data_IF_727906070253
#
_entry.id   IF_727906070253
#
_cell.length_a   1.000
_cell.length_b   1.000
_cell.length_c   1.000
_cell.angle_alpha   90.00
_cell.angle_beta   90.00
_cell.angle_gamma   90.00
#
_symmetry.space_group_name_H-M   'P 1'
#
loop_
_entity.id
_entity.type
_entity.pdbx_description
1 polymer ?
#
# COMPACT_ATOMS: atom_id res chain seq x y z
N UNK A 1 5.26 3.91 -19.83
CA UNK A 1 5.84 5.25 -18.65
C UNK A 1 6.54 5.18 -17.83
N UNK A 2 7.95 5.84 -17.79
CA UNK A 2 8.90 5.00 -16.55
C UNK A 2 7.65 5.68 -15.23
N UNK A 3 7.33 4.44 -14.65
CA UNK A 3 6.63 4.63 -13.35
C UNK A 3 7.45 5.12 -12.21
N UNK A 4 8.81 4.60 -12.13
CA UNK A 4 9.68 5.58 -11.07
C UNK A 4 9.46 7.08 -11.20
N UNK A 5 9.13 7.49 -12.06
CA UNK A 5 9.28 9.01 -12.23
C UNK A 5 8.00 9.80 -12.03
N UNK A 6 6.67 9.07 -11.92
CA UNK A 6 5.80 9.48 -11.47
C UNK A 6 5.81 9.26 -10.03
N UNK A 7 6.61 7.89 -9.58
CA UNK A 7 6.64 7.92 -8.14
C UNK A 7 7.37 9.17 -7.58
N UNK A 8 8.47 9.91 -8.30
CA UNK A 8 8.94 10.81 -7.72
C UNK A 8 8.32 11.74 -7.47
N UNK A 9 7.33 12.35 -8.69
CA UNK A 9 6.66 13.60 -8.69
C UNK A 9 5.83 13.51 -7.68
N UNK A 10 5.12 12.13 -7.11
CA UNK A 10 4.38 11.88 -6.63
C UNK A 10 4.77 12.42 -4.77
N UNK A 11 6.24 12.06 -4.72
CA UNK A 11 6.99 12.37 -3.69
C UNK A 11 7.51 13.69 -3.43
N UNK A 12 7.54 14.48 -4.11
CA UNK A 12 7.04 15.81 -4.45
C UNK A 12 6.04 16.76 -4.07
N UNK A 13 4.74 15.93 -4.23
CA UNK A 13 3.30 16.38 -3.98
C UNK A 13 3.14 16.91 -5.69
N UNK A 14 3.58 16.97 -6.75
CA UNK A 14 3.57 17.17 -8.15
C UNK A 14 2.26 16.30 -8.76
N UNK A 15 0.79 16.43 -8.55
CA UNK A 15 0.11 15.90 -8.39
C UNK A 15 -0.63 15.88 -9.38
N UNK A 16 -0.79 17.42 -10.21
CA UNK A 16 -1.68 17.52 -10.96
C UNK A 16 -0.71 16.74 -12.30
N UNK A 17 0.66 17.14 -12.30
CA UNK A 17 1.96 17.12 -13.08
C UNK A 17 1.99 15.46 -13.79
N UNK A 18 1.54 14.60 -12.66
CA UNK A 18 1.28 13.21 -12.70
C UNK A 18 0.27 12.73 -13.14
N UNK A 19 -1.09 13.65 -13.06
CA UNK A 19 -2.25 12.82 -13.77
C UNK A 19 -2.35 13.54 -15.13
N UNK A 20 -1.83 14.42 -15.38
CA UNK A 20 -1.71 14.89 -16.90
C UNK A 20 -0.67 14.16 -17.83
N UNK A 21 0.49 13.50 -17.09
CA UNK A 21 1.88 12.62 -17.71
C UNK A 21 0.83 11.22 -18.05
N UNK A 22 0.44 10.83 -16.79
CA UNK A 22 0.19 9.75 -17.19
C UNK A 22 -1.47 9.29 -17.32
N UNK A 23 -2.20 10.44 -17.73
CA UNK A 23 -3.21 10.31 -18.91
C UNK A 23 -3.01 10.21 -20.35
N UNK A 24 -1.96 11.21 -20.59
CA UNK A 24 -1.16 11.22 -22.19
C UNK A 24 -0.88 9.61 -22.18
N UNK A 25 0.09 9.04 -21.38
CA UNK A 25 0.83 7.96 -21.58
C UNK A 25 -0.27 6.66 -21.63
N UNK A 26 -1.04 6.48 -21.00
CA UNK A 26 -2.46 5.72 -20.69
C UNK A 26 -3.20 5.61 -22.57
N UNK A 27 -3.20 6.92 -22.95
CA UNK A 27 -3.88 6.78 -24.10
C UNK A 27 -2.92 5.81 -25.06
N UNK A 28 -1.45 6.11 -25.06
CA UNK A 28 -0.94 5.74 -25.82
C UNK A 28 -0.85 3.87 -25.82
N UNK A 29 -0.68 3.42 -24.26
CA UNK A 29 -0.92 1.93 -24.02
C UNK A 29 -2.26 1.74 -24.61
N UNK A 30 -3.20 2.17 -24.35
CA UNK A 30 -4.36 1.75 -24.99
C UNK A 30 -4.30 1.46 -26.25
N UNK A 31 -3.97 2.56 -26.67
CA UNK A 31 -3.71 1.96 -28.40
C UNK A 31 -3.05 0.73 -29.29
N UNK A 32 -1.72 0.88 -28.00
CA UNK A 32 -0.82 -0.23 -28.35
C UNK A 32 -1.02 -1.59 -27.36
N UNK A 33 -2.06 -1.84 -26.62
CA UNK A 33 -2.61 -2.81 -26.17
C UNK A 33 -1.76 -2.97 -24.70
N UNK A 34 -0.76 -2.28 -24.38
CA UNK A 34 0.26 -2.43 -23.34
C UNK A 34 -0.02 -2.82 -21.84
N UNK A 35 -0.66 -3.94 -21.66
CA UNK A 35 -1.51 -4.00 -20.01
C UNK A 35 -0.72 -3.27 -19.16
N UNK A 36 0.58 -3.26 -18.90
CA UNK A 36 1.27 -3.66 -17.60
C UNK A 36 1.29 -1.80 -17.49
N UNK A 37 1.41 -1.14 -18.68
CA UNK A 37 1.76 0.41 -18.45
C UNK A 37 0.51 0.87 -18.42
N UNK A 38 -0.72 0.42 -19.05
CA UNK A 38 -2.17 0.90 -18.44
C UNK A 38 -2.81 0.58 -17.02
N UNK A 39 -2.10 -0.34 -16.45
CA UNK A 39 -2.22 -0.39 -14.87
C UNK A 39 -1.93 0.31 -14.21
N UNK A 40 -0.01 0.61 -14.76
CA UNK A 40 0.86 1.33 -13.53
C UNK A 40 0.39 3.00 -13.95
N UNK A 41 -0.11 3.24 -14.80
CA UNK A 41 -0.64 4.44 -15.50
C UNK A 41 -2.03 4.74 -14.70
N UNK A 42 -2.36 4.18 -14.71
CA UNK A 42 -3.97 3.85 -13.73
C UNK A 42 -3.66 4.18 -12.52
N UNK A 43 -2.54 3.24 -11.84
CA UNK A 43 -2.51 3.38 -10.02
C UNK A 43 -1.47 4.48 -9.84
N UNK A 44 -0.98 5.18 -11.04
CA UNK A 44 -0.62 6.41 -10.39
C UNK A 44 -1.39 7.86 -11.06
N UNK A 45 -2.44 7.69 -11.35
CA UNK A 45 -3.58 8.41 -11.30
C UNK A 45 -4.20 8.44 -9.83
N UNK A 46 -4.68 7.22 -9.67
CA UNK A 46 -5.40 6.65 -8.46
C UNK A 46 -4.32 7.29 -7.36
N UNK A 47 -3.18 6.99 -7.21
CA UNK A 47 -2.42 7.68 -6.23
C UNK A 47 -2.21 9.45 -6.03
N UNK A 48 -2.08 9.93 -7.39
CA UNK A 48 -2.64 11.44 -7.30
C UNK A 48 -3.79 12.17 -6.86
N UNK A 49 -4.41 11.59 -6.99
CA UNK A 49 -6.21 11.76 -6.31
C UNK A 49 -6.12 11.19 -5.32
N UNK A 50 -5.60 10.61 -4.51
CA UNK A 50 -5.30 9.57 -3.30
C UNK A 50 -4.54 10.91 -2.73
N UNK A 51 -3.57 11.20 -2.65
CA UNK A 51 -2.60 12.93 -2.20
C UNK A 51 -3.94 13.92 -1.87
N UNK A 52 -4.55 14.34 -3.41
CA UNK A 52 -5.42 14.99 -3.56
C UNK A 52 -6.72 15.11 -2.32
N UNK A 53 -7.12 14.25 -1.90
CA UNK A 53 -8.09 13.79 -0.97
C UNK A 53 -9.04 13.52 -1.76
N UNK A 54 -9.10 13.28 -3.40
CA UNK A 54 -10.61 12.62 -4.29
C UNK A 54 -10.42 11.17 -3.96
N UNK A 55 -11.13 11.15 -2.83
CA UNK A 55 -11.39 9.53 -2.50
C UNK A 55 -11.92 8.45 -3.21
N UNK A 56 -13.03 9.08 -4.00
CA UNK A 56 -13.75 8.64 -4.98
C UNK A 56 -12.80 8.12 -6.02
N UNK A 57 -12.67 8.68 -6.50
CA UNK A 57 -11.85 8.82 -7.67
C UNK A 57 -10.28 7.90 -7.60
N UNK A 58 -9.70 8.04 -6.94
CA UNK A 58 -8.56 7.58 -6.40
C UNK A 58 -9.45 6.16 -6.30
N UNK A 59 -10.28 5.61 -5.97
CA UNK A 59 -11.15 4.44 -6.04
C UNK A 59 -10.93 3.76 -6.90
N UNK A 60 -11.16 4.97 -7.67
CA UNK A 60 -12.08 3.55 -9.07
C UNK A 60 -10.70 3.56 -10.03
N UNK A 61 -9.65 4.75 -9.85
CA UNK A 61 -8.44 4.08 -11.13
C UNK A 61 -7.79 3.07 -10.17
N UNK A 62 -7.46 3.21 -9.11
CA UNK A 62 -7.04 2.05 -8.26
C UNK A 62 -7.53 0.74 -8.93
N UNK A 63 -8.75 0.49 -8.30
CA UNK A 63 -9.73 -1.24 -8.86
C UNK A 63 -9.32 -1.26 -10.35
N UNK A 64 -9.14 -0.27 -11.54
CA UNK A 64 -9.14 -0.99 -12.37
C UNK A 64 -7.59 -0.86 -12.56
N UNK A 65 -6.59 -0.44 -12.13
CA UNK A 65 -5.27 -0.95 -11.76
C UNK A 65 -5.18 -2.56 -10.98
N UNK A 66 -5.78 -2.47 -10.15
CA UNK A 66 -5.95 -3.82 -9.52
C UNK A 66 -6.73 -5.30 -10.26
N UNK A 67 -7.48 -4.85 -11.15
CA UNK A 67 -8.37 -5.96 -12.20
C UNK A 67 -7.51 -5.59 -13.05
N UNK A 68 -6.45 -4.70 -14.04
CA UNK A 68 -5.64 -5.71 -15.05
C UNK A 68 -4.91 -5.95 -14.08
N UNK A 69 -3.77 -6.08 -13.53
CA UNK A 69 -2.93 -6.90 -12.81
C UNK A 69 -3.27 -8.44 -12.31
N UNK A 70 -4.02 -8.30 -11.45
CA UNK A 70 -4.89 -9.80 -11.45
C UNK A 70 -4.88 -10.36 -12.58
N UNK A 71 -6.07 -9.71 -13.54
CA UNK A 71 -6.18 -10.43 -14.77
C UNK A 71 -5.30 -10.80 -15.81
N UNK A 72 -4.40 -10.17 -15.71
CA UNK A 72 -2.75 -9.93 -16.51
C UNK A 72 -1.56 -11.02 -15.75
N UNK A 73 -2.25 -11.45 -14.74
CA UNK A 73 -1.42 -12.36 -14.14
C UNK A 73 0.23 -11.39 -13.17
N UNK A 74 -0.37 -10.11 -13.11
CA UNK A 74 1.10 -9.47 -12.61
C UNK A 74 1.32 -9.34 -10.88
N UNK A 75 2.12 -11.06 -10.47
CA UNK A 75 1.47 -10.85 -9.08
C UNK A 75 2.95 -10.03 -8.33
N UNK A 76 3.42 -10.09 -8.92
CA UNK A 76 5.04 -9.09 -8.51
C UNK A 76 4.64 -7.85 -7.99
N UNK A 77 3.76 -7.31 -8.99
CA UNK A 77 3.29 -5.77 -9.12
C UNK A 77 1.96 -5.55 -8.15
N UNK A 78 0.65 -6.73 -8.08
CA UNK A 78 -0.26 -6.62 -7.70
C UNK A 78 -0.53 -6.79 -6.11
N UNK A 79 0.67 -6.47 -5.42
CA UNK A 79 0.95 -6.15 -3.84
C UNK A 79 0.66 -4.68 -3.98
N UNK A 80 1.51 -3.97 -4.82
CA UNK A 80 1.70 -2.46 -5.07
C UNK A 80 0.23 -1.72 -4.98
N UNK A 81 -0.49 -2.30 -5.67
CA UNK A 81 -2.04 -1.93 -6.30
C UNK A 81 -2.84 -2.14 -5.25
N UNK A 82 -3.24 -3.38 -4.16
CA UNK A 82 -3.44 -3.54 -2.93
C UNK A 82 -3.21 -2.63 -1.76
N UNK A 83 -1.71 -2.51 -1.78
CA UNK A 83 -0.87 -1.45 -0.29
C UNK A 83 -1.82 -0.28 -0.36
N UNK A 84 -1.87 0.53 -1.87
CA UNK A 84 -2.35 1.85 -1.91
C UNK A 84 -3.96 1.44 -1.48
N UNK A 85 -4.65 0.58 -2.35
CA UNK A 85 -6.43 0.50 -1.65
C UNK A 85 -6.22 0.18 -0.31
N UNK A 86 -5.68 -0.49 0.55
CA UNK A 86 -5.71 -0.75 1.82
C UNK A 86 -5.04 0.30 2.55
N UNK A 87 -4.29 1.50 2.00
CA UNK A 87 -4.35 3.09 2.79
C UNK A 87 -5.28 3.74 2.31
N UNK A 88 -6.29 4.00 0.80
CA UNK A 88 -7.28 4.31 1.01
C UNK A 88 -8.26 4.29 2.11
N UNK A 89 -8.58 2.66 2.07
CA UNK A 89 -9.83 1.96 3.18
C UNK A 89 -9.40 2.46 4.90
N UNK A 90 -7.99 2.77 5.15
CA UNK A 90 -7.63 3.43 6.26
C UNK A 90 -7.79 4.64 6.49
N UNK A 91 -7.56 4.88 5.47
CA UNK A 91 -7.97 7.23 5.55
C UNK A 91 -9.37 7.23 5.42
N UNK A 92 -10.06 6.79 4.84
CA UNK A 92 -11.95 6.39 5.31
C UNK A 92 -12.27 5.32 6.52
N UNK A 93 -11.49 4.99 7.29
CA UNK A 93 -12.23 4.29 8.13
C UNK A 93 -12.63 2.81 8.16
N UNK A 94 -12.69 2.39 7.12
CA UNK A 94 -12.63 0.68 6.66
C UNK A 94 -11.64 0.16 6.86
N UNK A 95 -11.67 0.02 8.46
CA UNK A 95 -10.18 -1.20 8.74
C UNK A 95 -10.38 -2.07 8.55
N UNK A 96 -11.51 -2.95 8.47
CA UNK A 96 -12.07 -4.03 7.92
C UNK A 96 -11.61 -4.69 6.73
N UNK A 97 -11.62 -3.68 5.33
CA UNK A 97 -11.23 -3.66 4.19
C UNK A 97 -10.39 -3.53 4.06
N UNK A 98 -9.52 -2.95 4.60
CA UNK A 98 -8.34 -2.53 4.67
C UNK A 98 -7.30 -3.28 5.39
N UNK A 99 -7.49 -3.96 6.61
CA UNK A 99 -6.83 -5.23 6.74
C UNK A 99 -7.20 -6.64 6.15
N UNK A 100 -8.39 -6.87 5.15
CA UNK A 100 -8.58 -7.82 4.43
C UNK A 100 -7.62 -7.84 3.34
N UNK A 101 -7.03 -6.35 2.60
CA UNK A 101 -6.56 -6.11 1.28
C UNK A 101 -4.95 -6.40 1.77
N UNK A 102 -4.50 -6.05 3.13
CA UNK A 102 -3.20 -6.46 3.84
C UNK A 102 -2.84 -7.48 4.06
N UNK A 103 -3.81 -8.58 4.32
CA UNK A 103 -3.91 -9.91 3.96
C UNK A 103 -3.62 -10.43 2.91
N UNK A 104 -4.31 -9.83 1.84
CA UNK A 104 -3.72 -10.72 0.74
C UNK A 104 -1.93 -10.25 0.23
N UNK A 105 -1.61 -8.88 0.28
CA UNK A 105 0.02 -8.65 0.25
C UNK A 105 0.75 -9.78 1.01
N UNK A 106 0.05 -9.56 2.24
CA UNK A 106 1.29 -10.81 2.78
C UNK A 106 1.14 -11.91 2.35
N UNK A 107 0.10 -12.68 2.13
CA UNK A 107 -0.61 -14.43 1.63
C UNK A 107 0.53 -13.89 0.07
N UNK A 108 0.71 -13.00 -1.10
CA UNK A 108 1.44 -12.87 -1.69
C UNK A 108 2.93 -12.88 -1.90
N UNK A 109 3.45 -11.66 -0.57
CA UNK A 109 4.78 -11.41 -0.09
C UNK A 109 5.77 -12.74 0.54
N UNK A 110 5.16 -13.25 1.42
CA UNK A 110 5.33 -14.40 2.38
C UNK A 110 5.47 -15.45 1.90
N UNK A 111 6.95 -16.22 1.92
CA UNK A 111 7.65 -16.93 1.78
C UNK A 111 8.15 -16.88 -0.29
N UNK A 112 7.30 -15.76 -0.65
CA UNK A 112 7.82 -15.52 -1.97
C UNK A 112 9.56 -14.67 -2.19
N UNK A 113 9.57 -14.13 -1.35
CA UNK A 113 11.04 -13.82 -1.23
C UNK A 113 10.55 -12.08 -1.81
N UNK A 114 9.93 -11.80 -1.79
CA UNK A 114 9.09 -9.95 -1.84
C UNK A 114 9.38 -9.66 -1.11
N UNK A 115 10.59 -9.14 -0.42
CA UNK A 115 11.05 -8.28 0.76
C UNK A 115 10.36 -7.14 1.05
N UNK A 116 10.91 -6.48 0.08
CA UNK A 116 10.16 -4.24 -0.41
C UNK A 116 8.59 -4.72 0.13
N UNK A 117 8.13 -5.45 -0.58
CA UNK A 117 6.67 -5.24 -0.98
C UNK A 117 6.44 -5.65 1.19
N UNK A 118 6.66 -6.90 1.60
CA UNK A 118 6.35 -7.30 2.43
C UNK A 118 6.83 -6.27 3.75
N UNK A 119 7.81 -5.62 3.57
CA UNK A 119 8.26 -4.54 4.44
C UNK A 119 6.97 -2.99 4.06
N UNK A 120 6.62 -2.53 3.24
CA UNK A 120 5.39 -2.06 3.22
C UNK A 120 4.34 -2.53 3.62
N UNK A 121 3.97 -3.64 2.95
CA UNK A 121 2.88 -4.34 4.35
C UNK A 121 3.21 -3.88 5.89
N UNK A 122 4.18 -4.50 6.59
CA UNK A 122 4.48 -4.33 8.03
C UNK A 122 4.21 -2.64 8.08
N UNK A 123 4.87 -1.49 7.69
CA UNK A 123 4.52 -0.40 7.61
C UNK A 123 2.94 0.24 7.47
N UNK A 124 2.37 -0.42 6.71
CA UNK A 124 0.91 -0.05 5.92
C UNK A 124 -0.07 -0.89 7.20
N UNK A 125 0.19 -2.11 8.00
CA UNK A 125 -0.08 -2.34 8.98
C UNK A 125 0.30 -2.20 10.26
N UNK A 126 1.10 -1.27 10.64
CA UNK A 126 1.94 -0.46 11.89
C UNK A 126 0.29 0.65 11.74
N UNK A 127 0.57 1.55 10.52
CA UNK A 127 -0.45 2.65 10.52
C UNK A 127 -1.99 2.49 10.56
N UNK A 128 -2.59 0.99 10.34
CA UNK A 128 -3.46 0.76 10.18
C UNK A 128 -4.17 0.34 12.14
N UNK A 129 -3.44 -0.70 12.47
CA UNK A 129 -3.53 -0.50 13.90
C UNK A 129 -3.43 0.30 14.87
N UNK A 130 -2.32 1.75 15.07
CA UNK A 130 -2.25 3.05 15.35
C UNK A 130 -3.90 3.46 14.91
N UNK A 131 -4.55 3.79 13.29
CA UNK A 131 -5.07 4.51 13.19
C UNK A 131 -6.65 4.17 13.81
N UNK A 132 -6.24 2.49 13.95
CA UNK A 132 -7.70 2.00 14.29
C UNK A 132 -7.24 1.40 16.01
N UNK A 133 -6.51 1.98 16.85
CA UNK A 133 -6.32 2.17 18.17
C UNK A 133 -7.80 2.74 18.76
N UNK A 134 -8.53 2.20 19.62
CA UNK A 134 -9.70 2.76 20.07
C UNK A 134 -11.14 2.09 19.38
N UNK A 135 -10.79 1.56 17.94
CA UNK A 135 -11.57 0.25 17.27
C UNK A 135 -11.85 -1.09 17.35
N UNK A 136 -12.70 -2.14 17.95
CA UNK A 136 -12.61 -3.44 17.60
C UNK A 136 -12.89 -3.60 16.37
N UNK A 137 -11.82 -4.27 15.66
CA UNK A 137 -11.97 -4.73 14.14
C UNK A 137 -11.09 -6.15 14.34
N UNK A 138 -11.43 -7.41 13.87
CA UNK A 138 -10.77 -8.84 13.97
C UNK A 138 -9.19 -8.64 13.53
N UNK A 139 -8.57 -8.95 14.48
CA UNK A 139 -6.88 -9.29 14.47
C UNK A 139 -6.56 -10.26 13.13
N UNK A 140 -5.70 -10.18 12.46
CA UNK A 140 -5.12 -11.29 11.68
C UNK A 140 -5.11 -12.34 12.43
N UNK A 141 -5.67 -13.65 12.06
CA UNK A 141 -5.54 -15.02 12.65
C UNK A 141 -4.17 -15.63 12.48
N UNK A 142 -2.98 -14.80 11.85
CA UNK A 142 -1.50 -16.00 11.08
C UNK A 142 -0.37 -15.40 11.20
N UNK A 143 -1.03 -14.43 12.94
CA UNK A 143 0.85 -14.95 13.95
C UNK A 143 0.32 -15.31 14.91
N UNK A 144 1.42 -16.91 15.21
CA UNK A 144 1.03 -17.53 16.30
C UNK A 144 1.35 -16.54 17.80
N UNK A 145 1.61 -15.04 17.14
CA UNK A 145 2.30 -13.93 18.43
C UNK A 145 1.17 -13.37 18.80
N UNK A 146 0.31 -12.87 18.12
CA UNK A 146 -1.04 -11.79 18.10
C UNK A 146 -2.46 -12.79 18.63
N UNK A 147 -2.08 -13.93 19.77
CA UNK A 147 -3.62 -14.69 19.79
C UNK A 147 -4.23 -13.89 21.41
N UNK A 148 -3.51 -12.97 22.02
CA UNK A 148 -4.07 -12.42 23.56
C UNK A 148 -4.36 -11.25 23.67
N UNK A 149 -4.46 -10.16 22.51
CA UNK A 149 -4.75 -8.62 22.74
C UNK A 149 -5.64 -7.83 22.11
N UNK A 150 -6.85 -8.32 22.79
CA UNK A 150 -8.24 -7.14 22.32
C UNK A 150 -8.11 -6.26 23.01
N UNK A 151 -8.64 -4.82 22.41
CA UNK A 151 -8.50 -3.40 22.94
C UNK A 151 -7.16 -2.41 22.72
N UNK A 152 -7.18 -1.57 22.84
CA UNK A 152 -6.56 -0.33 22.39
C UNK A 152 -4.74 -0.87 22.22
N UNK A 153 -3.98 -1.13 24.24
CA UNK A 153 -3.28 -1.57 24.22
C UNK A 153 -2.52 -2.79 23.18
N UNK A 154 -3.26 -3.89 23.11
CA UNK A 154 -3.30 -4.97 21.95
C UNK A 154 -3.14 -4.71 20.53
N UNK A 155 -3.53 -3.58 19.77
CA UNK A 155 -3.10 -2.70 18.95
C UNK A 155 -1.99 -2.35 18.78
N UNK A 156 -1.39 -1.14 20.27
CA UNK A 156 -0.16 -0.89 20.06
C UNK A 156 1.00 -1.75 20.19
N UNK A 157 0.75 -2.59 20.94
CA UNK A 157 1.75 -3.66 21.23
C UNK A 157 1.62 -4.54 19.27
N UNK A 158 0.49 -4.78 19.23
CA UNK A 158 1.11 -4.95 17.81
C UNK A 158 1.50 -4.50 16.81
N UNK A 159 1.62 -3.08 17.31
CA UNK A 159 2.29 -2.29 15.71
C UNK A 159 3.39 -1.98 16.08
N UNK A 160 3.71 -2.23 17.07
CA UNK A 160 5.57 -2.11 17.30
C UNK A 160 6.15 -3.51 16.79
N UNK A 161 5.34 -4.54 16.78
CA UNK A 161 5.73 -5.81 16.02
C UNK A 161 6.20 -5.21 14.81
N UNK A 162 5.20 -5.00 14.01
CA UNK A 162 4.79 -4.89 12.73
C UNK A 162 6.21 -3.47 12.49
N UNK A 163 6.63 -2.84 13.64
CA UNK A 163 7.49 -1.33 13.03
C UNK A 163 8.92 -2.29 13.40
N UNK A 164 9.16 -3.10 14.06
CA UNK A 164 9.98 -3.87 14.36
C UNK A 164 10.59 -4.59 12.95
N UNK A 165 9.87 -5.44 12.61
CA UNK A 165 9.84 -6.41 11.47
C UNK A 165 10.30 -5.87 10.19
N UNK A 166 9.27 -4.34 10.04
CA UNK A 166 9.78 -3.55 8.92
C UNK A 166 11.32 -2.85 8.98
N UNK A 167 12.18 -2.35 10.16
CA UNK A 167 13.01 -1.87 10.79
C UNK A 167 14.00 -3.02 9.73
N UNK A 168 13.52 -4.45 10.65
CA UNK A 168 14.48 -5.54 10.32
C UNK A 168 14.88 -5.85 8.76
N UNK A 169 13.65 -5.43 7.84
CA UNK A 169 13.70 -5.77 6.89
C UNK A 169 14.40 -4.86 6.02
N UNK A 170 14.24 -3.85 6.17
CA UNK A 170 15.00 -1.98 5.58
C UNK A 170 16.46 -2.80 5.60
N UNK A 171 17.10 -2.89 6.94
CA UNK A 171 18.22 -3.10 7.31
C UNK A 171 18.61 -4.52 6.70
N UNK A 172 18.03 -5.29 6.29
CA UNK A 172 18.22 -6.35 5.22
C UNK A 172 18.43 -5.98 3.97
N UNK A 173 17.92 -5.22 3.17
CA UNK A 173 17.52 -5.21 2.00
C UNK A 173 17.85 -3.94 1.46
N UNK A 174 18.20 -3.27 2.29
CA UNK A 174 18.86 -1.66 1.96
C UNK A 174 17.91 -0.85 1.33
N UNK A 175 16.59 -0.99 1.69
CA UNK A 175 15.40 -0.04 1.47
C UNK A 175 15.06 1.05 1.96
N UNK A 176 16.33 2.17 2.04
CA UNK A 176 16.16 3.26 2.88
C UNK A 176 15.05 4.45 2.39
N UNK A 177 14.53 3.98 1.11
CA UNK A 177 13.35 5.12 0.86
C UNK A 177 12.59 4.81 1.88
N UNK A 178 12.01 4.09 2.90
CA UNK A 178 11.39 4.00 4.04
C UNK A 178 11.54 4.28 5.62
N UNK A 179 12.66 4.83 5.02
CA UNK A 179 13.27 5.42 6.52
C UNK A 179 12.58 6.97 7.27
N UNK A 180 11.70 7.15 6.36
CA UNK A 180 11.28 8.61 6.96
C UNK A 180 9.61 7.92 6.92
N UNK A 181 9.13 7.08 6.51
CA UNK A 181 7.85 6.56 7.18
C UNK A 181 8.20 5.82 8.38
N UNK A 182 9.04 4.60 8.42
CA UNK A 182 9.98 4.50 9.86
C UNK A 182 9.68 5.05 10.92
N UNK A 183 10.44 6.10 11.00
CA UNK A 183 10.62 7.29 11.92
C UNK A 183 9.20 7.79 12.10
N UNK A 184 8.78 8.05 11.07
CA UNK A 184 7.40 8.88 11.62
C UNK A 184 6.41 7.82 12.46
N UNK A 185 6.08 6.13 12.21
CA UNK A 185 5.59 5.69 12.69
C UNK A 185 5.93 5.11 14.05
N UNK A 186 7.53 5.49 14.41
CA UNK A 186 8.18 5.14 16.01
C UNK A 186 8.17 6.40 16.58
N UNK A 187 7.76 7.51 16.06
CA UNK A 187 7.76 8.51 16.80
C UNK A 187 6.20 8.71 17.46
N UNK A 188 4.65 7.85 16.55
CA UNK A 188 3.55 7.61 16.99
C UNK A 188 3.43 6.78 18.56
N UNK A 189 4.19 5.90 18.90
CA UNK A 189 4.10 4.46 19.82
C UNK A 189 5.17 5.09 20.92
#
# INVERSE_FOLDING_TARGET
MRFDYCQLLLDEGENDAVIDRAKYTLNIAKENNWLSDIALDQLSIGRAYFQQAMYQDALIWIDQSISIFHGAGYIDILPFGLLNRAALHRHTRDFARAQAELQKVFDIADGSGMRLHLTDYHLEMARLLVAASGFDFAQPANSETTRCLSGVEGNMQSARIHIAEAERLIKATGYHRRDKELAELQAQL
#
